data_IF_712630703575
#
_entry.id   IF_712630703575
#
_cell.length_a   1.000
_cell.length_b   1.000
_cell.length_c   1.000
_cell.angle_alpha   90.00
_cell.angle_beta   90.00
_cell.angle_gamma   90.00
#
_symmetry.space_group_name_H-M   'P 1'
#
loop_
_entity.id
_entity.type
_entity.pdbx_description
1 polymer ?
#
# COMPACT_ATOMS: atom_id res chain seq x y z
N UNK A 1 -16.75 1.33 -35.61
CA UNK A 1 -17.10 0.79 -34.52
C UNK A 1 -15.78 0.37 -33.84
N UNK A 2 -15.35 1.17 -32.72
CA UNK A 2 -13.99 0.75 -32.52
C UNK A 2 -14.27 -0.31 -31.05
N UNK A 3 -13.81 -1.74 -31.52
CA UNK A 3 -13.86 -3.03 -31.28
C UNK A 3 -13.55 -2.75 -29.37
N UNK A 4 -15.23 -2.48 -28.39
CA UNK A 4 -14.96 -2.81 -27.35
C UNK A 4 -14.11 -3.75 -26.57
N UNK A 5 -14.25 -4.71 -27.27
CA UNK A 5 -13.76 -6.28 -26.56
C UNK A 5 -11.80 -5.83 -25.85
N UNK A 6 -11.37 -4.86 -26.39
CA UNK A 6 -9.94 -4.88 -26.06
C UNK A 6 -9.76 -4.37 -24.81
N UNK A 7 -10.92 -3.43 -24.23
CA UNK A 7 -11.12 -3.27 -22.92
C UNK A 7 -11.70 -3.92 -21.29
N UNK A 8 -12.34 -5.33 -22.13
CA UNK A 8 -12.48 -6.23 -21.28
C UNK A 8 -11.52 -6.76 -19.88
N UNK A 9 -10.18 -6.18 -20.30
CA UNK A 9 -9.52 -6.58 -18.60
C UNK A 9 -9.12 -5.51 -18.14
N UNK A 10 -9.54 -4.68 -17.70
CA UNK A 10 -9.77 -3.64 -17.22
C UNK A 10 -10.28 -3.55 -15.46
N UNK A 11 -9.78 -3.66 -14.07
CA UNK A 11 -10.22 -4.22 -13.07
C UNK A 11 -10.73 -2.91 -12.63
N UNK A 12 -11.99 -2.52 -12.39
CA UNK A 12 -12.23 -1.25 -11.78
C UNK A 12 -11.68 -1.30 -10.68
N UNK A 13 -11.39 0.14 -10.15
CA UNK A 13 -10.25 0.57 -8.75
C UNK A 13 -11.94 0.81 -7.83
N UNK A 14 -11.98 -0.07 -6.83
CA UNK A 14 -13.27 -0.08 -5.96
C UNK A 14 -12.48 0.89 -4.50
N UNK A 15 -13.47 0.91 -3.78
CA UNK A 15 -12.82 2.21 -2.48
C UNK A 15 -12.31 1.33 -1.34
N UNK A 16 -11.75 0.05 -1.62
CA UNK A 16 -11.55 -0.58 -0.64
C UNK A 16 -10.12 -1.46 -1.36
N UNK A 17 -9.37 -0.96 -2.63
CA UNK A 17 -8.38 -1.10 -2.97
C UNK A 17 -7.27 -0.76 -2.55
N UNK A 18 -6.63 -2.24 -2.34
CA UNK A 18 -4.94 -1.97 -1.40
C UNK A 18 -4.01 -0.91 -2.03
N UNK A 19 -2.80 -0.22 -1.81
CA UNK A 19 -2.32 0.72 -1.78
C UNK A 19 -1.32 -0.24 -3.07
N UNK A 20 -1.73 -1.28 -3.31
CA UNK A 20 -0.92 -2.10 -4.37
C UNK A 20 -1.53 -2.23 -5.46
N UNK A 21 -2.99 -2.41 -5.39
CA UNK A 21 -3.71 -2.75 -6.23
C UNK A 21 -4.05 -0.85 -7.02
N UNK A 22 -4.10 0.52 -5.86
CA UNK A 22 -3.64 1.23 -6.85
C UNK A 22 -2.36 2.24 -7.43
N UNK A 23 -1.56 1.70 -6.94
CA UNK A 23 -0.22 1.71 -7.94
C UNK A 23 -0.56 0.89 -8.90
N UNK A 24 -0.89 -0.29 -9.07
CA UNK A 24 -0.72 -1.43 -10.61
C UNK A 24 -1.89 -0.83 -11.01
N UNK A 25 -3.06 -0.20 -10.48
CA UNK A 25 -3.95 0.44 -11.61
C UNK A 25 -3.24 1.37 -12.30
N UNK A 26 -2.87 2.57 -11.65
CA UNK A 26 -2.47 4.02 -11.96
C UNK A 26 -1.44 3.35 -13.14
N UNK A 27 -0.31 2.53 -12.73
CA UNK A 27 0.62 2.34 -13.48
C UNK A 27 0.35 1.15 -14.96
N UNK A 28 -0.96 0.82 -15.27
CA UNK A 28 -1.50 0.18 -16.00
C UNK A 28 -2.43 1.38 -17.01
N UNK A 29 -2.86 2.19 -16.49
CA UNK A 29 -3.47 3.32 -17.20
C UNK A 29 -2.34 4.38 -17.59
N UNK A 30 -1.16 4.51 -17.02
CA UNK A 30 0.17 5.48 -17.32
C UNK A 30 0.81 4.89 -18.84
N UNK A 31 1.08 3.50 -18.75
CA UNK A 31 1.36 2.44 -19.76
C UNK A 31 0.63 2.74 -21.28
N UNK A 32 -0.72 2.48 -20.91
CA UNK A 32 -1.76 2.43 -21.89
C UNK A 32 -1.91 4.05 -22.42
N UNK A 33 -2.24 5.19 -21.78
CA UNK A 33 -2.33 6.67 -22.17
C UNK A 33 -0.94 6.93 -22.89
N UNK A 34 -0.04 6.28 -22.94
CA UNK A 34 1.75 6.84 -23.62
C UNK A 34 1.59 6.10 -24.48
N UNK A 35 0.61 4.88 -24.67
CA UNK A 35 0.65 3.90 -25.58
C UNK A 35 -0.93 4.46 -26.79
N UNK A 36 -1.27 5.98 -26.46
CA UNK A 36 -2.38 6.40 -26.80
C UNK A 36 -3.37 5.39 -27.21
N UNK A 37 -3.41 3.97 -25.89
CA UNK A 37 -4.49 3.11 -26.36
C UNK A 37 -5.78 3.55 -25.99
N UNK A 38 -5.94 4.23 -24.38
CA UNK A 38 -6.55 4.77 -23.57
C UNK A 38 -6.61 6.38 -23.30
N UNK A 39 -7.79 7.24 -22.59
CA UNK A 39 -7.57 8.01 -22.60
C UNK A 39 -8.44 8.55 -21.30
N UNK A 40 -8.01 9.62 -20.56
CA UNK A 40 -8.37 10.08 -19.18
C UNK A 40 -9.96 9.43 -18.70
N UNK A 41 -10.63 9.80 -20.01
CA UNK A 41 -12.12 9.50 -19.64
C UNK A 41 -12.44 8.16 -19.67
N UNK A 42 -11.78 7.27 -20.37
CA UNK A 42 -11.46 5.50 -20.44
C UNK A 42 -11.39 5.64 -19.00
N UNK A 43 -9.82 5.61 -18.32
CA UNK A 43 -9.73 5.79 -17.04
C UNK A 43 -10.90 5.65 -16.15
N UNK A 44 -11.45 7.18 -15.99
CA UNK A 44 -12.22 7.48 -15.26
C UNK A 44 -13.23 6.42 -15.16
N UNK A 45 -13.73 6.10 -16.27
CA UNK A 45 -15.03 4.82 -15.89
C UNK A 45 -14.66 3.84 -15.08
N UNK A 46 -13.25 2.84 -15.20
CA UNK A 46 -13.09 2.26 -14.20
C UNK A 46 -12.63 2.35 -13.15
N UNK A 47 -13.34 3.49 -12.52
CA UNK A 47 -12.96 4.28 -11.02
C UNK A 47 -14.12 3.99 -10.21
N UNK A 48 -14.60 3.32 -9.14
CA UNK A 48 -15.88 3.27 -8.27
C UNK A 48 -16.23 4.90 -7.60
N UNK A 49 -17.59 5.02 -8.03
CA UNK A 49 -18.42 5.91 -7.99
C UNK A 49 -17.96 6.92 -6.68
N UNK A 50 -17.92 6.05 -5.36
CA UNK A 50 -17.32 7.06 -4.10
C UNK A 50 -16.23 7.55 -4.38
N UNK A 51 -15.18 7.22 -5.35
CA UNK A 51 -13.62 7.20 -5.40
C UNK A 51 -13.84 9.05 -6.07
N UNK A 52 -14.54 8.41 -7.20
CA UNK A 52 -14.59 9.65 -8.36
C UNK A 52 -15.39 11.25 -7.22
N UNK A 53 -16.61 11.03 -6.31
CA UNK A 53 -17.04 11.83 -5.39
C UNK A 53 -15.83 12.17 -4.41
N UNK A 54 -15.33 11.96 -4.05
CA UNK A 54 -14.35 12.31 -3.09
C UNK A 54 -13.10 12.99 -4.10
N UNK A 55 -12.78 12.43 -5.17
CA UNK A 55 -11.86 12.87 -6.10
C UNK A 55 -12.62 14.37 -6.41
N UNK A 56 -13.81 14.88 -6.96
CA UNK A 56 -14.61 16.09 -7.19
C UNK A 56 -14.16 17.26 -5.70
N UNK A 57 -14.61 16.41 -4.81
CA UNK A 57 -14.27 17.32 -3.62
C UNK A 57 -12.79 17.96 -3.58
N UNK A 58 -11.69 16.82 -3.44
CA UNK A 58 -10.65 17.30 -3.55
C UNK A 58 -10.15 18.31 -4.85
N UNK A 59 -10.29 17.98 -5.82
CA UNK A 59 -10.32 18.87 -6.64
C UNK A 59 -10.89 20.34 -6.83
N UNK A 60 -12.07 20.45 -6.07
CA UNK A 60 -12.72 21.91 -5.74
C UNK A 60 -11.64 22.39 -4.58
N UNK A 61 -11.96 22.00 -3.74
CA UNK A 61 -10.85 21.86 -2.29
C UNK A 61 -9.50 22.53 -3.18
N UNK A 62 -8.57 22.16 -3.53
CA UNK A 62 -7.15 22.21 -4.32
C UNK A 62 -7.18 23.79 -4.97
N UNK A 63 -8.49 23.75 -5.69
CA UNK A 63 -8.85 25.05 -6.69
C UNK A 63 -7.74 24.43 -8.04
N UNK A 64 -8.24 22.83 -8.41
CA UNK A 64 -7.09 22.73 -9.53
C UNK A 64 -8.21 22.65 -10.74
N UNK A 65 -7.59 24.09 -11.95
CA UNK A 65 -8.41 24.24 -12.20
C UNK A 65 -8.25 23.19 -13.71
N UNK A 66 -8.37 21.84 -14.40
CA UNK A 66 -8.91 21.42 -15.34
C UNK A 66 -8.15 20.68 -16.65
N UNK A 67 -6.88 21.15 -16.36
CA UNK A 67 -5.88 20.75 -17.31
C UNK A 67 -4.87 19.27 -17.78
N UNK A 68 -5.19 18.43 -16.45
CA UNK A 68 -4.69 17.02 -16.51
C UNK A 68 -5.30 16.68 -15.66
N UNK A 69 -6.10 16.12 -16.10
CA UNK A 69 -7.17 14.96 -15.00
C UNK A 69 -6.79 13.52 -14.65
N UNK A 70 -5.63 13.49 -15.73
CA UNK A 70 -5.03 11.90 -15.03
C UNK A 70 -4.10 12.23 -14.26
N UNK A 71 -3.51 13.32 -14.23
CA UNK A 71 -2.22 13.54 -13.68
C UNK A 71 -2.97 14.06 -11.75
N UNK A 72 -4.22 14.40 -11.99
CA UNK A 72 -4.97 15.11 -10.71
C UNK A 72 -5.32 14.27 -10.12
N UNK A 73 -5.59 12.82 -10.49
CA UNK A 73 -6.45 11.71 -10.28
C UNK A 73 -5.16 10.63 -9.73
N UNK A 74 -3.86 10.32 -10.46
CA UNK A 74 -3.00 9.99 -10.11
C UNK A 74 -2.39 10.75 -8.34
N UNK A 75 -2.57 11.93 -8.50
CA UNK A 75 -2.04 12.84 -7.43
C UNK A 75 -2.79 12.45 -6.31
N UNK A 76 -4.13 12.81 -6.73
CA UNK A 76 -5.40 12.24 -5.60
C UNK A 76 -5.09 10.27 -5.15
N UNK A 77 -4.96 10.20 -5.85
CA UNK A 77 -4.69 8.72 -5.31
C UNK A 77 -3.67 7.96 -4.78
N UNK A 78 -2.21 8.95 -5.23
CA UNK A 78 -1.46 9.02 -4.57
C UNK A 78 -1.20 9.46 -3.11
N UNK A 79 -2.21 10.58 -3.15
CA UNK A 79 -1.91 11.13 -1.54
C UNK A 79 -3.44 10.51 -1.21
N UNK A 80 -3.98 9.52 -1.49
CA UNK A 80 -4.93 8.08 -1.23
C UNK A 80 -3.61 7.14 -0.66
N UNK A 81 -3.44 7.22 -1.26
CA UNK A 81 -1.58 5.91 -0.50
C UNK A 81 -1.06 6.75 0.40
N UNK A 82 -0.87 8.07 0.61
CA UNK A 82 -0.08 8.31 1.77
C UNK A 82 -1.05 8.84 2.96
N UNK A 83 -2.57 9.31 2.48
CA UNK A 83 -3.57 9.68 3.56
C UNK A 83 -4.02 8.35 4.05
N UNK A 84 -3.99 7.22 2.63
CA UNK A 84 -4.82 6.06 3.10
C UNK A 84 -4.23 4.94 3.64
N UNK A 85 -3.05 4.83 4.21
CA UNK A 85 -3.04 4.22 5.23
C UNK A 85 -3.86 4.87 6.74
N UNK A 86 -5.30 5.07 6.42
CA UNK A 86 -5.38 4.98 7.63
C UNK A 86 -5.12 4.48 8.97
N UNK A 87 -4.97 4.89 10.19
CA UNK A 87 -4.12 3.80 11.48
C UNK A 87 -4.63 1.98 10.94
N UNK A 88 -6.10 2.24 11.28
CA UNK A 88 -6.91 0.93 10.99
C UNK A 88 -6.62 0.25 9.37
N UNK A 89 -5.49 1.18 7.83
CA UNK A 89 -5.49 0.22 7.11
C UNK A 89 -4.11 -0.03 6.60
N UNK A 90 -3.59 0.13 7.79
CA UNK A 90 -2.02 -0.09 8.44
C UNK A 90 -1.93 -1.08 8.35
N UNK A 91 -2.85 -0.99 9.82
CA UNK A 91 -2.95 -2.04 11.10
C UNK A 91 -3.93 -3.81 10.33
N UNK A 92 -4.47 -3.47 8.88
CA UNK A 92 -4.88 -4.53 8.34
C UNK A 92 -4.07 -4.81 7.28
N UNK A 93 -2.92 -4.62 6.69
CA UNK A 93 -1.79 -4.28 6.14
C UNK A 93 -0.74 -5.09 7.10
N UNK A 94 -0.38 -4.56 8.02
CA UNK A 94 0.28 -5.37 9.05
C UNK A 94 -0.85 -6.64 9.70
N UNK A 95 -1.24 -6.97 10.10
CA UNK A 95 -2.18 -8.30 9.58
C UNK A 95 -1.73 -9.22 8.66
N UNK A 96 -2.04 -8.89 7.79
CA UNK A 96 -2.56 -9.55 6.52
C UNK A 96 -0.73 -9.94 5.55
N UNK A 97 0.22 -9.13 6.16
CA UNK A 97 1.81 -8.79 5.61
C UNK A 97 2.68 -10.39 5.68
N UNK A 98 2.91 -10.70 4.38
CA UNK A 98 2.94 -12.07 4.53
C UNK A 98 4.15 -12.43 4.91
N UNK A 99 4.75 -13.70 5.32
CA UNK A 99 6.06 -14.18 5.55
C UNK A 99 6.91 -14.15 4.65
N UNK A 100 8.05 -13.96 4.44
CA UNK A 100 9.02 -14.08 3.38
C UNK A 100 10.66 -14.38 4.24
N UNK A 101 11.37 -14.58 3.61
CA UNK A 101 13.27 -15.33 3.33
C UNK A 101 13.89 -13.73 3.08
N UNK A 102 13.26 -12.88 2.68
CA UNK A 102 13.92 -11.32 2.38
C UNK A 102 13.90 -10.80 3.73
N UNK A 103 14.60 -11.12 5.04
CA UNK A 103 14.59 -10.24 5.74
C UNK A 103 14.81 -8.79 5.76
N UNK A 104 15.67 -8.19 4.89
CA UNK A 104 16.43 -6.82 4.97
C UNK A 104 15.06 -6.27 4.40
N UNK A 105 14.42 -6.89 3.26
CA UNK A 105 13.53 -5.97 2.44
C UNK A 105 12.15 -6.13 3.46
N UNK A 106 12.04 -7.04 3.92
CA UNK A 106 10.66 -7.31 5.06
C UNK A 106 10.76 -6.46 6.50
N UNK A 107 12.06 -6.41 6.88
CA UNK A 107 12.25 -5.08 8.14
C UNK A 107 12.00 -3.94 7.93
N UNK A 108 12.28 -3.00 6.39
CA UNK A 108 12.51 -1.87 6.23
C UNK A 108 11.00 -1.58 5.89
N UNK A 109 9.83 -2.78 5.07
CA UNK A 109 8.70 -2.50 5.16
C UNK A 109 7.34 -3.01 6.08
N UNK A 110 7.85 -3.87 6.88
CA UNK A 110 7.01 -4.04 8.78
C UNK A 110 7.38 -2.66 8.84
N UNK A 111 8.37 -2.10 9.40
CA UNK A 111 8.65 -0.61 10.13
C UNK A 111 8.23 0.12 9.56
N UNK A 112 7.73 0.15 8.43
CA UNK A 112 7.21 1.77 7.64
C UNK A 112 5.29 1.22 8.00
N UNK A 113 5.12 0.43 7.75
CA UNK A 113 3.92 -0.60 8.18
C UNK A 113 3.42 0.28 9.40
N UNK A 114 4.33 -0.46 10.34
CA UNK A 114 3.72 -0.03 12.03
C UNK A 114 4.15 1.17 12.16
N UNK A 115 4.88 2.30 11.82
CA UNK A 115 4.82 3.65 12.22
C UNK A 115 3.45 4.26 11.52
N UNK A 116 2.92 3.91 10.06
CA UNK A 116 1.90 4.45 10.20
C UNK A 116 0.73 3.77 10.98
N UNK A 117 0.88 2.81 10.99
CA UNK A 117 -0.15 1.92 11.88
C UNK A 117 -0.59 3.06 13.57
N UNK A 118 0.68 3.55 13.77
CA UNK A 118 0.70 4.20 15.18
C UNK A 118 1.68 2.44 16.63
N UNK A 119 1.65 1.69 15.79
CA UNK A 119 2.14 0.68 16.45
C UNK A 119 3.34 0.25 17.17
N UNK A 120 4.18 0.70 16.13
CA UNK A 120 5.67 1.21 16.45
C UNK A 120 5.99 1.21 17.93
N UNK A 121 5.19 1.53 18.73
CA UNK A 121 5.34 1.76 20.66
C UNK A 121 4.31 0.95 20.90
N UNK A 122 3.41 0.18 20.21
CA UNK A 122 2.51 -0.62 20.99
C UNK A 122 3.47 -2.37 21.13
N UNK A 123 3.28 -2.89 22.27
CA UNK A 123 3.66 -4.15 22.74
C UNK A 123 3.16 -5.39 21.34
N UNK A 124 1.90 -5.64 21.27
CA UNK A 124 1.31 -6.03 20.16
C UNK A 124 2.06 -6.68 18.77
N UNK A 125 2.70 -5.62 18.54
CA UNK A 125 3.67 -5.50 17.36
C UNK A 125 4.60 -6.42 17.10
N UNK A 126 5.57 -6.31 18.26
CA UNK A 126 6.33 -7.55 18.26
C UNK A 126 6.14 -8.80 17.96
N UNK A 127 4.94 -9.10 18.52
CA UNK A 127 4.33 -10.63 18.25
C UNK A 127 3.57 -10.85 16.89
N UNK A 128 3.15 -9.87 16.64
CA UNK A 128 2.78 -9.72 14.28
C UNK A 128 3.88 -9.73 14.11
N UNK A 129 5.31 -9.18 14.39
CA UNK A 129 6.42 -9.16 13.42
C UNK A 129 7.26 -10.83 13.48
N UNK A 130 7.06 -10.96 15.00
CA UNK A 130 7.64 -12.34 15.34
C UNK A 130 6.93 -14.06 14.24
N UNK A 131 5.32 -13.62 14.62
CA UNK A 131 4.32 -14.20 13.25
C UNK A 131 4.65 -14.49 12.32
N UNK A 132 5.68 -13.67 11.55
CA UNK A 132 5.75 -13.40 10.18
C UNK A 132 7.09 -13.93 9.65
N UNK A 133 7.74 -14.37 10.53
CA UNK A 133 9.25 -14.67 10.69
C UNK A 133 9.31 -16.03 10.21
N UNK A 134 10.46 -16.77 9.95
CA UNK A 134 10.60 -18.45 10.05
C UNK A 134 10.77 -18.66 11.82
N UNK A 135 10.59 -19.91 11.88
CA UNK A 135 10.35 -20.52 13.30
C UNK A 135 11.20 -20.31 14.19
N UNK A 136 13.05 -20.05 13.46
CA UNK A 136 14.52 -19.78 14.22
C UNK A 136 14.25 -18.95 15.02
N UNK A 137 13.92 -17.57 13.86
CA UNK A 137 14.10 -16.34 13.74
C UNK A 137 12.76 -15.82 15.14
N UNK A 138 11.68 -16.38 14.81
CA UNK A 138 10.57 -16.38 16.19
C UNK A 138 11.05 -16.51 17.19
N UNK A 139 12.16 -18.22 17.50
CA UNK A 139 12.42 -18.22 18.56
C UNK A 139 13.00 -17.58 19.29
N UNK A 140 14.51 -17.16 18.24
CA UNK A 140 15.23 -15.99 18.64
C UNK A 140 14.67 -14.44 19.74
N UNK A 141 13.56 -14.15 18.97
CA UNK A 141 12.74 -12.96 19.70
C UNK A 141 12.13 -13.40 20.78
N UNK A 142 11.20 -14.52 20.44
CA UNK A 142 10.29 -15.01 21.86
C UNK A 142 11.09 -15.34 22.81
N UNK A 143 11.98 -16.22 23.16
CA UNK A 143 13.00 -16.32 23.93
C UNK A 143 13.56 -15.52 24.85
N UNK A 144 13.45 -14.37 24.62
CA UNK A 144 14.07 -13.25 25.56
C UNK A 144 13.70 -13.12 26.85
N UNK A 145 14.44 -12.45 27.93
CA UNK A 145 13.78 -12.80 29.14
C UNK A 145 12.69 -11.25 29.40
N UNK A 146 12.80 -10.47 28.75
CA UNK A 146 12.42 -9.03 28.52
C UNK A 146 12.20 -9.03 27.67
N UNK A 147 10.50 -8.86 26.81
CA UNK A 147 10.17 -8.68 25.42
C UNK A 147 10.57 -7.18 24.83
N UNK A 148 11.38 -6.90 24.11
CA UNK A 148 12.04 -6.12 23.24
C UNK A 148 11.14 -5.34 22.20
N UNK A 149 11.31 -4.51 22.58
CA UNK A 149 10.89 -3.40 21.50
C UNK A 149 11.38 -4.15 19.83
N UNK A 150 9.70 -2.75 19.02
CA UNK A 150 10.48 -3.70 17.15
C UNK A 150 11.60 -3.18 16.81
N UNK A 151 12.06 -2.11 16.90
CA UNK A 151 13.60 -2.08 16.68
C UNK A 151 14.56 -2.88 17.04
N UNK A 152 15.06 -3.46 18.21
CA UNK A 152 15.61 -4.40 19.10
C UNK A 152 14.99 -5.96 18.54
N UNK A 153 13.86 -6.26 17.95
CA UNK A 153 13.59 -7.16 17.58
C UNK A 153 14.19 -6.99 16.36
N UNK A 154 13.79 -6.59 15.43
CA UNK A 154 14.55 -6.42 14.17
C UNK A 154 16.08 -6.13 14.19
N UNK A 155 16.43 -5.48 15.10
CA UNK A 155 18.05 -5.65 14.98
C UNK A 155 19.04 -7.01 15.15
N UNK A 156 18.03 -7.88 16.16
CA UNK A 156 18.50 -9.28 16.75
C UNK A 156 18.28 -10.36 15.28
N UNK A 157 17.33 -9.96 14.66
CA UNK A 157 16.85 -11.00 13.60
C UNK A 157 17.98 -10.63 12.25
N UNK A 158 18.72 -9.14 11.72
CA UNK A 158 19.46 -8.65 11.22
C UNK A 158 20.53 -9.45 11.39
N UNK A 159 21.20 -9.30 13.34
CA UNK A 159 22.35 -9.73 13.07
C UNK A 159 22.81 -11.17 13.22
N UNK A 160 21.56 -11.78 13.47
CA UNK A 160 21.74 -13.60 12.94
C UNK A 160 21.71 -13.57 11.65
N UNK A 161 20.76 -13.14 11.32
CA UNK A 161 20.82 -13.39 9.82
C UNK A 161 22.55 -13.27 8.58
N UNK A 162 22.61 -11.90 9.55
CA UNK A 162 24.08 -11.29 8.94
C UNK A 162 25.78 -12.12 9.37
N UNK A 163 25.19 -12.66 10.32
CA UNK A 163 26.50 -14.09 11.15
C UNK A 163 26.65 -14.83 10.38
#
# INVERSE_FOLDING_TARGET
MTDQSSFKKFSTLNKNASAHEINTWIRAWEIRGRAGIANVKDALAYVDDNILVRFSKWQEDANVKNHDTFANLKTFLQGQMGLGMTEAGAALELMTFPSTDNIRQFNDTFLHLAQEAGFDKKLGTVGLYAMRMPLSLRELIMTRPTQPSLQEAMNLVRIHVES
#
